data_IF_770803691035
#
_entry.id   IF_770803691035
#
_cell.length_a   1.000
_cell.length_b   1.000
_cell.length_c   1.000
_cell.angle_alpha   90.00
_cell.angle_beta   90.00
_cell.angle_gamma   90.00
#
_symmetry.space_group_name_H-M   'P 1'
#
loop_
_entity.id
_entity.type
_entity.pdbx_description
1 polymer ?
#
# COMPACT_ATOMS: atom_id res chain seq x y z
N UNK A 1 5.85 13.65 4.53
CA UNK A 1 7.04 12.58 4.76
C UNK A 1 6.69 11.04 4.58
N UNK A 2 5.54 10.90 5.55
CA UNK A 2 5.30 9.30 6.11
C UNK A 2 4.81 8.92 5.14
N UNK A 3 3.66 9.44 4.34
CA UNK A 3 3.08 9.14 3.37
C UNK A 3 3.75 8.66 2.05
N UNK A 4 4.40 9.31 1.62
CA UNK A 4 5.86 9.01 0.62
C UNK A 4 6.37 8.40 0.43
N UNK A 5 7.38 8.18 1.99
CA UNK A 5 7.91 6.99 2.09
C UNK A 5 7.00 5.79 1.66
N UNK A 6 5.83 5.56 2.56
CA UNK A 6 4.59 4.64 2.59
C UNK A 6 4.09 3.91 0.65
N UNK A 7 4.24 5.13 -0.05
CA UNK A 7 3.73 4.84 -1.78
C UNK A 7 4.95 4.27 -2.16
N UNK A 8 5.93 4.46 -1.91
CA UNK A 8 7.80 4.03 -2.38
C UNK A 8 7.93 2.40 -2.43
N UNK A 9 7.34 2.36 -0.70
CA UNK A 9 7.08 0.93 -0.59
C UNK A 9 6.16 0.21 -0.92
N UNK A 10 5.15 0.72 -0.41
CA UNK A 10 4.00 -0.02 -1.01
C UNK A 10 3.72 -0.15 -2.84
N UNK A 11 4.46 0.64 -3.93
CA UNK A 11 4.89 0.37 -5.03
C UNK A 11 5.72 -1.08 -5.61
N UNK A 12 7.58 -0.40 -4.57
CA UNK A 12 7.87 -2.08 -4.77
C UNK A 12 7.72 -3.58 -4.24
N UNK A 13 6.73 -3.31 -3.14
CA UNK A 13 6.55 -4.54 -2.54
C UNK A 13 5.27 -5.39 -3.68
N UNK A 14 4.66 -4.52 -4.15
CA UNK A 14 3.16 -4.88 -5.53
C UNK A 14 4.15 -4.96 -6.47
N UNK A 15 4.82 -4.29 -6.98
CA UNK A 15 5.83 -5.22 -7.97
C UNK A 15 6.35 -6.13 -8.36
N UNK A 16 6.99 -6.12 -6.96
CA UNK A 16 7.62 -8.18 -6.50
C UNK A 16 6.59 -8.93 -6.39
N UNK A 17 5.53 -8.61 -5.74
CA UNK A 17 4.05 -9.88 -5.37
C UNK A 17 3.71 -10.00 -6.28
N UNK A 18 3.70 -8.64 -7.51
CA UNK A 18 2.71 -8.78 -9.58
C UNK A 18 3.50 -9.90 -9.90
N UNK A 19 4.64 -9.71 -9.59
CA UNK A 19 5.76 -10.16 -10.41
C UNK A 19 5.96 -11.98 -10.34
N UNK A 20 5.68 -12.14 -8.98
CA UNK A 20 5.74 -13.13 -8.67
C UNK A 20 4.81 -14.29 -8.80
N UNK A 21 3.42 -13.79 -8.48
CA UNK A 21 2.09 -13.96 -8.90
C UNK A 21 2.23 -14.39 -10.26
N UNK A 22 2.63 -13.75 -11.55
CA UNK A 22 2.23 -13.89 -12.69
C UNK A 22 3.12 -14.43 -13.26
N UNK A 23 4.37 -14.90 -11.92
CA UNK A 23 5.12 -16.42 -12.87
C UNK A 23 4.94 -17.24 -12.23
N UNK A 24 3.71 -17.36 -10.96
CA UNK A 24 3.08 -19.10 -10.80
C UNK A 24 2.05 -19.27 -11.73
N UNK A 25 1.42 -18.04 -11.91
CA UNK A 25 0.51 -18.27 -12.34
C UNK A 25 0.43 -18.89 -13.61
N UNK A 26 1.75 -18.86 -14.66
CA UNK A 26 1.94 -19.04 -15.96
C UNK A 26 1.17 -17.46 -16.82
N UNK A 27 1.46 -16.73 -16.70
CA UNK A 27 0.32 -15.27 -16.77
C UNK A 27 1.35 -14.60 -17.06
N UNK A 28 1.57 -13.98 -18.72
CA UNK A 28 2.24 -12.66 -18.46
C UNK A 28 2.15 -11.42 -17.65
N UNK A 29 3.56 -10.66 -17.46
CA UNK A 29 3.31 -9.95 -16.33
C UNK A 29 3.03 -8.57 -17.08
N UNK A 30 1.95 -7.86 -16.31
CA UNK A 30 1.54 -6.68 -16.80
C UNK A 30 2.12 -5.42 -16.21
N UNK A 31 2.74 -4.62 -16.30
CA UNK A 31 3.49 -3.48 -15.49
C UNK A 31 2.33 -2.15 -14.92
N UNK A 32 1.12 -2.05 -15.90
CA UNK A 32 0.37 -1.62 -15.85
C UNK A 32 -0.16 -1.84 -14.89
N UNK A 33 -0.75 -3.21 -15.29
CA UNK A 33 -2.16 -3.59 -13.78
C UNK A 33 -1.30 -3.78 -12.35
N UNK A 34 -0.15 -3.89 -12.76
CA UNK A 34 1.09 -3.89 -11.08
C UNK A 34 0.93 -2.24 -10.39
N UNK A 35 0.98 -1.48 -11.58
CA UNK A 35 1.29 -0.11 -11.35
C UNK A 35 -0.20 0.30 -10.50
N UNK A 36 -1.31 -0.19 -11.19
CA UNK A 36 -2.76 -0.03 -10.27
C UNK A 36 -2.97 -0.36 -9.57
N UNK A 37 -2.88 -1.47 -9.63
CA UNK A 37 -2.92 -2.44 -8.00
C UNK A 37 -1.76 -1.37 -7.12
N UNK A 38 -0.85 -1.18 -7.45
CA UNK A 38 0.00 -0.51 -6.37
C UNK A 38 -0.90 0.92 -5.86
N UNK A 39 -1.30 1.50 -6.62
CA UNK A 39 -2.34 2.70 -6.31
C UNK A 39 -3.80 2.28 -5.18
N UNK A 40 -4.22 1.25 -5.07
CA UNK A 40 -5.20 0.82 -4.65
C UNK A 40 -4.40 0.52 -3.34
N UNK A 41 -3.41 -0.75 -3.36
CA UNK A 41 -3.11 -1.06 -2.04
C UNK A 41 -2.67 0.36 -1.49
N UNK A 42 -2.12 1.36 -1.76
CA UNK A 42 -1.55 2.43 -1.11
C UNK A 42 -2.39 3.29 -0.25
N UNK A 43 -4.13 3.07 -1.18
CA UNK A 43 -5.00 4.07 -0.88
C UNK A 43 -5.76 3.08 0.13
N UNK A 44 -5.55 1.97 0.07
CA UNK A 44 -6.31 0.93 1.09
C UNK A 44 -5.71 1.36 3.02
N UNK A 45 -3.97 1.06 2.70
CA UNK A 45 -3.20 0.88 3.64
C UNK A 45 -3.64 2.55 4.44
N UNK A 46 -3.71 3.40 3.34
CA UNK A 46 -4.14 4.72 4.29
C UNK A 46 -5.36 4.94 5.07
N UNK A 47 -6.52 4.43 3.94
CA UNK A 47 -8.03 4.09 4.57
C UNK A 47 -8.19 3.51 5.78
N UNK A 48 -7.46 2.05 6.13
CA UNK A 48 -7.38 1.47 7.10
C UNK A 48 -6.71 2.12 8.54
N UNK A 49 -5.49 2.99 8.08
CA UNK A 49 -4.47 3.53 8.89
C UNK A 49 -5.73 4.99 9.49
N UNK A 50 -6.56 5.43 9.07
CA UNK A 50 -7.47 6.25 9.34
C UNK A 50 -8.61 6.16 10.22
N UNK A 51 -9.01 4.85 9.90
CA UNK A 51 -10.03 4.22 10.21
C UNK A 51 -9.57 3.45 11.72
N UNK A 52 -8.56 2.83 11.95
CA UNK A 52 -7.69 2.71 12.89
C UNK A 52 -7.28 3.76 13.74
N UNK A 53 -7.44 4.98 13.38
CA UNK A 53 -6.97 6.13 14.18
C UNK A 53 -8.13 6.38 14.86
N UNK A 54 -9.38 6.57 13.96
CA UNK A 54 -10.78 6.53 14.20
C UNK A 54 -11.44 5.97 15.33
N UNK A 55 -11.11 4.61 15.72
CA UNK A 55 -11.32 3.69 15.89
C UNK A 55 -10.56 3.37 18.03
N UNK A 56 -9.71 3.95 17.61
CA UNK A 56 -8.25 3.86 18.67
C UNK A 56 -8.93 5.40 19.53
N UNK A 57 -9.86 6.33 19.25
CA UNK A 57 -10.52 7.40 20.18
C UNK A 57 -9.17 7.68 20.81
N UNK A 58 -8.24 8.01 20.67
CA UNK A 58 -6.99 8.92 21.19
C UNK A 58 -7.56 10.17 21.89
N UNK A 59 -7.39 10.07 23.22
CA UNK A 59 -7.46 11.38 24.12
C UNK A 59 -6.01 11.75 23.72
N UNK A 60 -5.80 13.11 23.46
CA UNK A 60 -4.64 13.99 22.65
C UNK A 60 -3.42 13.62 23.20
N UNK A 61 -2.45 13.05 21.99
CA UNK A 61 -1.13 13.12 21.93
C UNK A 61 -0.55 14.07 22.01
N UNK A 62 0.13 15.06 23.72
CA UNK A 62 0.80 15.76 23.48
C UNK A 62 1.89 16.02 22.75
N UNK A 63 2.02 17.13 21.23
CA UNK A 63 3.56 16.96 21.00
C UNK A 63 4.84 17.44 21.62
N UNK A 64 5.87 16.46 21.63
CA UNK A 64 7.38 16.94 22.44
C UNK A 64 7.98 17.44 21.21
#
# INVERSE_FOLDING_TARGET
>A
MKYIVLLVWAFILTQMTFFLGSSLMGSPYSFTEACVTAILEWLLVVIISDLLHWFQGKPKQHPK
#
